data_IF_919057092263
#
_entry.id   IF_919057092263
#
_cell.length_a   1.000
_cell.length_b   1.000
_cell.length_c   1.000
_cell.angle_alpha   90.00
_cell.angle_beta   90.00
_cell.angle_gamma   90.00
#
_symmetry.space_group_name_H-M   'P 1'
#
loop_
_entity.id
_entity.type
_entity.pdbx_description
1 polymer ?
#
# COMPACT_ATOMS: atom_id res chain seq x y z
N UNK A 1 -10.18 55.37 29.72
CA UNK A 1 -10.21 53.88 30.67
C UNK A 1 -9.63 52.60 30.02
N UNK A 2 -8.81 52.03 30.74
CA UNK A 2 -8.20 50.40 30.01
C UNK A 2 -8.59 49.54 30.78
N UNK A 3 -9.07 48.72 30.29
CA UNK A 3 -9.83 47.66 30.80
C UNK A 3 -8.98 46.58 30.53
N UNK A 4 -8.05 46.09 32.22
CA UNK A 4 -7.20 45.19 32.00
C UNK A 4 -7.92 43.96 32.31
N UNK A 5 -8.37 42.60 30.86
CA UNK A 5 -8.75 41.50 31.34
C UNK A 5 -7.78 40.45 31.72
N UNK A 6 -7.90 40.00 33.25
CA UNK A 6 -7.54 39.40 33.64
C UNK A 6 -7.49 37.57 32.93
N UNK A 7 -6.56 36.84 32.31
CA UNK A 7 -6.70 35.69 31.73
C UNK A 7 -6.46 34.41 33.05
N UNK A 8 -7.34 33.74 33.67
CA UNK A 8 -8.04 32.80 34.21
C UNK A 8 -7.16 31.53 33.36
N UNK A 9 -5.94 31.30 33.72
CA UNK A 9 -5.00 29.37 33.24
C UNK A 9 -6.04 28.82 34.24
N UNK A 10 -7.00 28.06 33.58
CA UNK A 10 -7.66 26.54 34.37
C UNK A 10 -6.23 25.15 34.30
N UNK A 11 -6.56 25.11 35.96
CA UNK A 11 -5.34 23.90 35.89
C UNK A 11 -5.87 22.49 34.73
N UNK A 12 -4.77 22.26 34.24
CA UNK A 12 -4.56 21.18 33.67
C UNK A 12 -4.76 19.16 34.23
N UNK A 13 -5.90 19.10 34.47
CA UNK A 13 -6.18 17.91 35.00
C UNK A 13 -5.40 16.25 34.57
N UNK A 14 -4.28 16.13 35.29
CA UNK A 14 -3.68 14.92 34.59
C UNK A 14 -4.56 13.68 34.84
N UNK A 15 -5.25 12.80 33.73
CA UNK A 15 -5.71 11.86 33.24
C UNK A 15 -4.72 10.84 33.59
N UNK A 16 -5.53 10.67 34.63
CA UNK A 16 -4.88 9.25 35.55
C UNK A 16 -5.08 8.16 34.78
N UNK A 17 -4.24 7.18 34.38
CA UNK A 17 -4.53 6.08 33.48
C UNK A 17 -5.20 5.06 34.71
N UNK A 18 -6.35 4.99 34.20
CA UNK A 18 -7.46 3.90 35.52
C UNK A 18 -6.89 2.59 35.32
N UNK A 19 -6.59 2.05 36.69
CA UNK A 19 -5.97 0.87 36.05
C UNK A 19 -6.79 -0.27 36.77
N UNK A 20 -7.29 -0.96 35.39
CA UNK A 20 -8.21 -1.71 35.12
C UNK A 20 -8.57 -2.70 36.40
N UNK A 21 -9.98 -3.40 36.58
CA UNK A 21 -10.44 -3.88 37.84
C UNK A 21 -9.14 -5.07 38.03
N UNK A 22 -9.02 -5.63 39.29
CA UNK A 22 -8.01 -6.21 39.94
C UNK A 22 -9.30 -7.78 40.08
N UNK A 23 -8.33 -8.86 39.05
CA UNK A 23 -8.48 -9.87 38.72
C UNK A 23 -9.12 -10.45 37.28
N UNK A 24 -8.94 -9.98 36.54
CA UNK A 24 -8.67 -10.75 35.17
C UNK A 24 -6.99 -10.71 35.02
N UNK A 25 -6.49 -12.32 34.94
CA UNK A 25 -5.69 -13.01 34.67
C UNK A 25 -4.82 -12.07 32.97
N UNK A 26 -4.06 -11.41 33.27
CA UNK A 26 -3.46 -10.68 32.55
C UNK A 26 -2.69 -12.24 31.39
N UNK A 27 -3.20 -12.40 30.23
CA UNK A 27 -2.34 -13.09 29.44
C UNK A 27 -0.53 -12.86 29.50
N UNK A 28 -0.29 -14.22 28.76
CA UNK A 28 1.22 -13.90 28.24
C UNK A 28 1.90 -12.41 28.11
N UNK A 29 2.98 -12.07 28.55
CA UNK A 29 4.02 -11.19 28.42
C UNK A 29 4.46 -10.99 26.82
N UNK A 30 5.11 -10.32 26.49
CA UNK A 30 5.88 -9.98 25.16
C UNK A 30 7.44 -10.58 25.33
N UNK A 31 7.71 -10.79 26.45
CA UNK A 31 8.87 -11.29 27.24
C UNK A 31 8.27 -12.83 27.90
N UNK A 32 7.32 -13.20 28.12
CA UNK A 32 6.78 -14.73 27.91
C UNK A 32 7.20 -15.26 26.55
N UNK A 33 6.80 -14.61 25.47
CA UNK A 33 6.49 -15.11 24.54
C UNK A 33 7.87 -14.91 23.60
N UNK A 34 8.95 -14.20 23.41
CA UNK A 34 10.71 -13.75 23.29
C UNK A 34 11.28 -15.03 24.02
N UNK A 35 10.67 -15.40 25.59
CA UNK A 35 11.38 -16.06 25.83
C UNK A 35 11.86 -17.74 25.05
N UNK A 36 11.10 -18.01 24.18
CA UNK A 36 11.06 -19.21 23.29
C UNK A 36 11.58 -18.90 21.45
N UNK A 37 10.37 -17.53 21.16
CA UNK A 37 10.70 -17.28 20.21
C UNK A 37 11.69 -16.03 19.73
N UNK A 38 12.48 -15.51 20.44
CA UNK A 38 13.84 -15.17 20.43
C UNK A 38 14.95 -16.14 19.99
N UNK A 39 15.11 -16.88 19.95
CA UNK A 39 15.50 -18.47 19.16
C UNK A 39 15.72 -18.26 17.96
N UNK A 40 16.50 -18.68 17.39
CA UNK A 40 16.59 -18.32 15.87
C UNK A 40 17.12 -19.60 15.35
N UNK A 41 17.14 -20.82 16.39
CA UNK A 41 16.91 -22.49 15.84
C UNK A 41 15.82 -22.81 16.18
N UNK A 42 14.24 -22.31 16.73
CA UNK A 42 13.40 -22.40 16.92
C UNK A 42 12.70 -22.87 15.52
N UNK A 43 11.84 -23.69 15.32
CA UNK A 43 11.55 -24.45 13.90
C UNK A 43 10.79 -25.15 14.39
N UNK A 44 9.12 -25.39 13.52
CA UNK A 44 8.04 -26.30 13.35
C UNK A 44 8.53 -27.24 12.27
N UNK A 45 7.86 -28.22 11.89
CA UNK A 45 7.35 -29.00 10.67
C UNK A 45 6.22 -28.59 10.55
N UNK A 46 5.99 -28.16 9.10
CA UNK A 46 5.18 -28.29 8.32
C UNK A 46 4.68 -28.62 6.74
N UNK A 47 4.17 -29.52 6.68
CA UNK A 47 4.17 -30.34 5.37
C UNK A 47 5.38 -30.90 4.88
N UNK A 48 6.19 -31.61 5.88
CA UNK A 48 7.11 -31.85 5.58
C UNK A 48 8.95 -30.83 5.67
N UNK A 49 8.40 -29.87 5.90
CA UNK A 49 9.29 -28.53 5.74
C UNK A 49 9.55 -28.17 6.69
N UNK A 50 10.77 -27.93 7.40
CA UNK A 50 11.06 -26.74 8.78
C UNK A 50 10.67 -25.31 8.25
N UNK A 51 9.63 -24.65 9.20
CA UNK A 51 9.59 -23.31 9.17
C UNK A 51 9.71 -22.65 10.43
N UNK A 52 10.72 -21.95 10.36
CA UNK A 52 11.07 -20.64 11.62
C UNK A 52 9.84 -20.09 12.21
N UNK A 53 9.93 -20.34 13.37
CA UNK A 53 9.26 -19.37 14.70
C UNK A 53 9.90 -18.32 15.15
N UNK A 54 10.87 -18.27 14.32
CA UNK A 54 11.82 -16.80 15.60
C UNK A 54 11.11 -15.70 15.13
N UNK A 55 11.13 -14.63 15.79
CA UNK A 55 10.43 -13.61 16.12
C UNK A 55 11.89 -12.29 16.31
N UNK A 56 12.10 -11.47 15.17
CA UNK A 56 13.05 -10.13 15.68
C UNK A 56 11.98 -9.41 16.31
N UNK A 57 13.09 -8.98 17.43
CA UNK A 57 12.11 -8.36 18.44
C UNK A 57 12.33 -6.68 17.88
N UNK A 58 13.69 -6.36 17.27
CA UNK A 58 14.05 -5.06 17.32
C UNK A 58 13.13 -4.71 15.31
N UNK A 59 12.96 -6.00 15.04
CA UNK A 59 12.43 -5.20 13.87
C UNK A 59 10.66 -5.22 14.13
N UNK A 60 10.43 -6.43 15.01
CA UNK A 60 8.67 -5.96 15.30
C UNK A 60 8.60 -4.52 16.45
N UNK A 61 9.44 -4.47 17.23
CA UNK A 61 9.49 -2.95 17.64
C UNK A 61 9.82 -1.44 16.54
N UNK A 62 10.30 -1.82 15.55
CA UNK A 62 9.84 -0.91 13.96
C UNK A 62 8.30 -0.81 13.29
N UNK A 63 7.85 -1.94 13.98
CA UNK A 63 6.61 -2.09 12.96
C UNK A 63 5.57 -0.95 13.52
N UNK A 64 4.59 -0.87 12.90
CA UNK A 64 3.19 0.07 13.17
C UNK A 64 3.50 -0.23 14.03
N UNK A 65 3.02 -1.85 14.12
CA UNK A 65 2.15 -2.34 15.65
C UNK A 65 3.26 -2.63 16.92
N UNK A 66 4.88 -2.60 16.37
CA UNK A 66 5.78 -2.21 17.56
C UNK A 66 5.41 -2.32 19.28
N UNK A 67 3.92 -1.46 19.12
CA UNK A 67 3.56 -1.61 20.55
C UNK A 67 2.40 -2.54 21.19
N UNK A 68 2.01 -2.99 20.36
CA UNK A 68 0.88 -4.31 20.60
C UNK A 68 1.84 -5.56 21.23
N UNK A 69 1.00 -5.73 22.38
CA UNK A 69 1.11 -7.12 22.94
C UNK A 69 0.94 -8.33 21.80
N UNK A 70 1.55 -9.41 22.01
CA UNK A 70 1.91 -10.62 20.42
C UNK A 70 0.03 -11.38 21.06
N UNK A 71 -0.34 -11.17 21.98
CA UNK A 71 -1.61 -11.34 21.95
C UNK A 71 -2.34 -10.82 21.48
N UNK A 72 -2.42 -9.56 20.86
CA UNK A 72 -3.29 -8.68 20.60
C UNK A 72 -4.02 -9.54 18.81
N UNK A 73 -2.65 -9.83 18.37
CA UNK A 73 -3.03 -10.21 17.16
C UNK A 73 -2.77 -12.22 17.23
N UNK A 74 -2.23 -12.71 18.24
CA UNK A 74 -2.27 -14.24 18.31
C UNK A 74 -3.68 -14.21 19.62
N UNK A 75 -4.81 -13.77 19.07
CA UNK A 75 -5.98 -14.16 20.05
C UNK A 75 -6.37 -15.47 20.83
N UNK A 76 -5.58 -16.68 20.21
CA UNK A 76 -6.15 -17.85 21.22
C UNK A 76 -4.70 -18.06 22.06
N UNK A 77 -3.96 -17.30 22.45
CA UNK A 77 -3.35 -17.78 23.65
C UNK A 77 -3.37 -17.57 24.95
N UNK A 78 -3.61 -17.94 25.80
CA UNK A 78 -3.84 -17.54 27.07
C UNK A 78 -2.74 -18.35 27.84
N UNK A 79 -2.25 -19.05 27.63
CA UNK A 79 -0.63 -19.29 28.46
C UNK A 79 0.70 -20.00 27.91
N UNK A 80 1.71 -19.67 28.45
CA UNK A 80 2.45 -20.51 28.22
C UNK A 80 3.68 -21.63 28.91
N UNK A 81 4.05 -22.69 28.21
CA UNK A 81 4.01 -22.88 26.92
C UNK A 81 1.95 -22.96 25.94
N UNK A 82 1.94 -22.53 24.86
CA UNK A 82 0.97 -22.51 24.29
C UNK A 82 0.27 -23.88 23.74
N UNK A 83 -0.83 -24.18 22.69
CA UNK A 83 -1.24 -25.09 21.97
C UNK A 83 -0.35 -25.07 20.57
N UNK A 84 0.33 -26.13 20.16
CA UNK A 84 1.36 -26.24 19.17
C UNK A 84 0.22 -25.60 17.63
N UNK A 85 -1.27 -25.76 17.64
CA UNK A 85 -2.37 -25.18 16.80
C UNK A 85 -2.70 -23.80 16.93
N UNK A 86 -2.58 -22.78 17.31
CA UNK A 86 -3.37 -21.63 17.17
C UNK A 86 -4.27 -21.10 15.60
N UNK A 87 -5.21 -20.34 16.14
CA UNK A 87 -6.00 -20.12 15.09
C UNK A 87 -5.76 -18.61 14.41
N UNK A 88 -5.76 -18.35 13.06
CA UNK A 88 -4.96 -17.82 12.43
C UNK A 88 -5.08 -16.33 12.73
N UNK A 89 -4.31 -16.05 12.35
CA UNK A 89 -4.07 -14.46 12.77
C UNK A 89 -5.05 -13.17 11.84
N UNK A 90 -5.72 -12.53 12.61
CA UNK A 90 -7.12 -11.53 11.69
C UNK A 90 -7.19 -9.80 12.03
N UNK A 91 -6.20 -9.63 10.57
CA UNK A 91 -6.39 -8.11 10.57
C UNK A 91 -7.56 -7.72 10.50
N UNK A 92 -8.36 -8.12 10.00
CA UNK A 92 -9.48 -7.29 9.94
C UNK A 92 -10.66 -6.66 11.53
N UNK A 93 -10.30 -7.78 12.20
CA UNK A 93 -10.74 -7.42 13.75
C UNK A 93 -10.28 -5.88 14.18
N UNK A 94 -9.15 -5.07 13.47
CA UNK A 94 -8.73 -3.60 13.74
C UNK A 94 -9.25 -3.39 12.46
N UNK A 95 -8.74 -3.45 11.63
CA UNK A 95 -8.58 -3.41 10.10
C UNK A 95 -9.95 -3.70 8.97
N UNK A 96 -11.45 -3.37 9.72
CA UNK A 96 -12.64 -4.06 9.12
C UNK A 96 -12.65 -3.51 7.71
N UNK A 97 -12.67 -2.19 7.72
CA UNK A 97 -12.64 -0.95 6.33
C UNK A 97 -12.00 -1.70 5.48
N UNK A 98 -10.34 -1.63 5.42
CA UNK A 98 -9.74 -1.89 4.68
C UNK A 98 -10.28 -3.79 4.17
N UNK A 99 -10.13 -4.08 5.04
CA UNK A 99 -10.86 -5.92 4.69
C UNK A 99 -12.20 -5.67 4.23
N UNK A 100 -12.91 -5.28 4.05
CA UNK A 100 -14.24 -5.42 2.84
C UNK A 100 -13.97 -4.60 1.77
N UNK A 101 -13.06 -3.19 1.79
CA UNK A 101 -12.92 -3.24 0.88
C UNK A 101 -12.03 -4.10 0.09
N UNK A 102 -10.97 -4.39 0.31
CA UNK A 102 -10.25 -5.37 -0.09
C UNK A 102 -10.94 -6.78 -0.47
N UNK A 103 -12.11 -7.00 0.13
CA UNK A 103 -12.89 -8.12 -0.55
C UNK A 103 -13.51 -8.16 -1.48
N UNK A 104 -13.92 -6.75 -2.46
CA UNK A 104 -14.24 -6.26 -3.72
C UNK A 104 -13.42 -5.90 -4.83
N UNK A 105 -11.79 -6.40 -4.27
CA UNK A 105 -10.48 -5.94 -5.30
C UNK A 105 -10.48 -7.20 -5.63
N UNK A 106 -9.66 -7.08 -7.09
CA UNK A 106 -9.21 -8.13 -8.00
C UNK A 106 -8.32 -9.26 -7.36
N UNK A 107 -7.69 -8.57 -6.12
CA UNK A 107 -6.61 -9.43 -5.18
C UNK A 107 -7.42 -10.29 -4.30
N UNK A 108 -8.95 -9.34 -3.10
CA UNK A 108 -9.42 -9.88 -2.37
C UNK A 108 -10.03 -11.20 -2.90
N UNK A 109 -10.81 -11.27 -4.12
CA UNK A 109 -11.46 -12.02 -4.96
C UNK A 109 -10.79 -13.19 -5.76
N UNK A 110 -9.84 -12.82 -5.62
CA UNK A 110 -8.39 -13.99 -6.29
C UNK A 110 -8.77 -15.19 -5.39
N UNK A 111 -8.48 -16.56 -5.83
CA UNK A 111 -8.79 -18.21 -5.01
C UNK A 111 -7.67 -18.74 -5.06
N UNK A 112 -7.27 -19.83 -4.91
CA UNK A 112 -6.62 -21.36 -5.18
C UNK A 112 -5.22 -20.28 -4.94
N UNK A 113 -4.15 -20.70 -5.87
CA UNK A 113 -2.96 -20.43 -5.92
C UNK A 113 -2.57 -18.96 -5.91
N UNK A 114 -3.72 -18.35 -6.52
CA UNK A 114 -3.64 -16.87 -6.52
C UNK A 114 -3.87 -15.85 -5.71
N UNK A 115 -4.16 -16.61 -4.50
CA UNK A 115 -5.09 -15.97 -3.55
C UNK A 115 -4.01 -14.99 -2.79
N UNK A 116 -4.53 -13.93 -2.31
CA UNK A 116 -3.79 -12.63 -2.11
C UNK A 116 -4.43 -12.70 -0.29
N UNK A 117 -3.44 -12.27 0.17
CA UNK A 117 -3.50 -12.26 1.81
C UNK A 117 -3.26 -10.57 2.20
N UNK A 118 -3.42 -9.79 3.29
CA UNK A 118 -3.32 -8.66 3.86
C UNK A 118 -1.57 -8.89 3.77
N UNK A 119 -1.26 -10.26 4.14
CA UNK A 119 0.69 -10.43 4.75
C UNK A 119 1.48 -10.28 3.68
N UNK A 120 0.41 -10.60 2.53
CA UNK A 120 1.40 -10.50 1.07
C UNK A 120 2.04 -9.32 0.94
N UNK A 121 1.37 -8.32 1.08
CA UNK A 121 1.87 -7.05 1.15
C UNK A 121 2.26 -6.20 2.39
N UNK A 122 1.76 -6.68 3.17
CA UNK A 122 1.95 -5.75 4.40
C UNK A 122 3.02 -6.69 5.14
N UNK A 123 3.23 -8.05 5.04
CA UNK A 123 4.19 -8.52 5.73
C UNK A 123 3.41 -9.07 7.41
N UNK A 124 4.49 -9.60 8.42
CA UNK A 124 3.37 -10.17 9.12
C UNK A 124 4.27 -8.98 10.24
N UNK A 125 5.55 -8.96 11.15
CA UNK A 125 5.81 -8.82 12.21
C UNK A 125 6.83 -7.25 11.80
N UNK A 126 7.26 -7.30 10.66
CA UNK A 126 8.02 -5.98 9.74
C UNK A 126 6.78 -5.08 9.57
N UNK A 127 5.66 -4.60 9.61
CA UNK A 127 4.94 -4.08 9.01
C UNK A 127 5.10 -2.35 8.93
N UNK A 128 5.38 -1.88 8.09
CA UNK A 128 6.16 -0.95 7.39
C UNK A 128 4.55 0.00 7.39
N UNK A 129 4.36 1.93 7.65
CA UNK A 129 3.51 2.41 7.29
C UNK A 129 3.33 2.48 5.85
N UNK A 130 1.77 2.60 5.60
CA UNK A 130 1.04 2.86 4.46
C UNK A 130 2.06 3.36 3.27
N UNK A 131 1.90 4.70 3.67
CA UNK A 131 2.95 5.47 3.11
C UNK A 131 4.31 5.56 2.47
N UNK A 132 5.00 4.68 3.35
CA UNK A 132 6.21 4.43 2.96
C UNK A 132 6.43 2.75 1.85
N UNK A 133 5.35 2.55 1.71
CA UNK A 133 5.42 1.11 0.54
C UNK A 133 5.52 1.42 -1.12
N UNK A 134 6.57 1.16 -1.68
CA UNK A 134 6.81 1.46 -2.62
C UNK A 134 6.18 0.56 -3.74
N UNK A 135 7.00 0.04 -5.01
CA UNK A 135 6.90 -1.16 -5.72
C UNK A 135 6.59 -2.26 -5.08
N UNK A 136 7.43 -2.96 -4.17
CA UNK A 136 8.27 -3.65 -3.77
C UNK A 136 7.30 -4.93 -3.90
N UNK A 137 6.22 -4.55 -2.59
CA UNK A 137 5.18 -5.25 -2.74
C UNK A 137 4.15 -6.33 -3.68
N UNK A 138 4.04 -5.14 -4.91
CA UNK A 138 3.37 -6.06 -6.63
C UNK A 138 4.86 -6.88 -6.91
N UNK A 139 5.95 -6.35 -6.70
CA UNK A 139 7.25 -7.31 -7.59
C UNK A 139 7.33 -8.63 -7.46
N UNK A 140 7.10 -9.45 -6.11
CA UNK A 140 6.91 -10.58 -5.82
C UNK A 140 6.08 -11.39 -6.78
N UNK A 141 4.86 -11.35 -6.95
CA UNK A 141 3.61 -11.31 -8.20
C UNK A 141 4.05 -11.24 -9.63
N UNK A 142 4.30 -9.37 -9.90
CA UNK A 142 3.99 -8.89 -10.66
C UNK A 142 5.73 -8.24 -11.18
N UNK A 143 6.39 -9.20 -10.69
CA UNK A 143 8.18 -9.04 -11.55
C UNK A 143 8.47 -8.70 -12.81
N UNK A 144 8.15 -8.93 -13.90
CA UNK A 144 8.23 -8.23 -15.26
C UNK A 144 8.02 -6.99 -15.58
N UNK A 145 6.37 -7.28 -14.69
CA UNK A 145 5.59 -5.78 -15.09
C UNK A 145 6.65 -4.57 -14.07
N UNK A 146 6.71 -5.06 -13.21
CA UNK A 146 7.56 -4.10 -11.76
C UNK A 146 9.36 -3.93 -12.45
N UNK A 147 9.54 -4.31 -13.04
CA UNK A 147 10.76 -4.52 -13.88
C UNK A 147 10.99 -3.33 -14.81
N UNK A 148 9.97 -3.57 -15.99
CA UNK A 148 9.35 -2.55 -16.78
C UNK A 148 9.28 -0.97 -16.12
N UNK A 149 8.29 -0.92 -15.02
CA UNK A 149 7.98 0.09 -14.53
C UNK A 149 9.55 0.60 -13.77
N UNK A 150 10.03 0.42 -13.35
CA UNK A 150 11.31 0.68 -12.94
C UNK A 150 12.97 1.31 -13.76
N UNK A 151 12.28 1.15 -14.96
CA UNK A 151 13.12 2.36 -15.84
C UNK A 151 12.38 2.98 -16.65
N UNK A 152 10.75 3.43 -16.16
CA UNK A 152 10.20 4.26 -16.48
C UNK A 152 10.61 5.53 -16.29
N UNK A 153 10.10 6.54 -16.75
CA UNK A 153 10.60 8.08 -16.00
C UNK A 153 9.81 8.42 -14.86
N UNK A 154 8.61 7.73 -14.53
CA UNK A 154 7.94 8.11 -13.37
C UNK A 154 9.22 7.44 -12.02
N UNK A 155 9.70 5.95 -12.38
CA UNK A 155 10.26 5.26 -11.41
C UNK A 155 11.59 6.18 -11.10
N UNK A 156 12.15 6.82 -11.82
CA UNK A 156 13.59 7.46 -12.22
C UNK A 156 13.30 8.67 -11.24
N UNK A 157 12.28 9.26 -11.34
CA UNK A 157 11.99 10.46 -10.89
C UNK A 157 11.66 10.30 -9.04
N UNK A 158 11.16 8.80 -9.13
CA UNK A 158 10.78 8.44 -7.81
C UNK A 158 12.15 8.50 -7.01
N UNK A 159 13.13 7.74 -7.55
CA UNK A 159 14.75 7.30 -7.19
C UNK A 159 15.24 8.50 -7.13
N UNK A 160 14.92 9.87 -7.38
CA UNK A 160 15.34 11.03 -7.40
C UNK A 160 14.90 12.06 -6.11
N UNK A 161 13.79 10.94 -5.51
CA UNK A 161 13.76 11.95 -4.15
C UNK A 161 12.32 13.03 -4.49
N UNK A 162 11.85 12.60 -5.97
CA UNK A 162 10.41 13.29 -6.72
C UNK A 162 9.32 12.94 -5.81
N UNK A 163 8.47 12.69 -4.69
CA UNK A 163 7.77 12.36 -3.87
C UNK A 163 6.66 12.41 -5.15
N UNK A 164 6.19 13.28 -5.60
CA UNK A 164 5.00 13.58 -6.43
C UNK A 164 5.20 12.65 -7.87
N UNK A 165 6.21 12.13 -8.27
CA UNK A 165 5.67 11.22 -9.23
C UNK A 165 5.17 9.39 -9.40
N UNK A 166 4.26 8.68 -10.06
CA UNK A 166 3.85 7.86 -9.94
C UNK A 166 4.17 6.87 -9.60
N UNK A 167 3.68 6.47 -8.13
CA UNK A 167 3.36 4.73 -8.21
C UNK A 167 2.10 4.03 -8.95
N UNK A 168 2.50 2.67 -8.64
CA UNK A 168 1.87 1.73 -9.59
C UNK A 168 0.09 1.98 -9.13
N UNK A 169 -0.23 2.15 -7.89
CA UNK A 169 -1.32 2.60 -7.31
C UNK A 169 -1.95 4.22 -7.89
N UNK A 170 -1.36 4.74 -7.94
CA UNK A 170 -1.31 6.00 -8.77
C UNK A 170 -2.15 5.83 -10.47
N UNK A 171 -2.01 5.08 -10.62
CA UNK A 171 -2.70 4.53 -11.76
C UNK A 171 -3.60 3.65 -11.56
N UNK A 172 -3.54 2.76 -10.90
CA UNK A 172 -4.40 1.35 -10.93
C UNK A 172 -5.19 1.53 -9.94
N UNK A 173 -5.21 2.65 -9.40
CA UNK A 173 -6.18 3.05 -7.81
C UNK A 173 -5.98 2.64 -6.67
N UNK A 174 -6.33 2.62 -6.02
CA UNK A 174 -6.45 2.39 -3.94
C UNK A 174 -5.61 0.83 -4.19
N UNK A 175 -4.71 0.37 -3.40
CA UNK A 175 -4.08 -0.94 -3.12
C UNK A 175 -5.56 -1.60 -2.67
N UNK A 176 -6.07 -1.24 -2.13
CA UNK A 176 -7.50 -1.95 -1.34
C UNK A 176 -8.71 -2.36 -2.91
N UNK A 177 -9.25 -0.96 -3.52
CA UNK A 177 -9.84 -1.18 -4.39
C UNK A 177 -9.47 -1.87 -6.18
N UNK A 178 -8.42 -2.38 -6.26
CA UNK A 178 -7.39 -1.97 -7.82
C UNK A 178 -8.46 -3.35 -8.41
N UNK A 179 -9.02 -2.97 -9.28
CA UNK A 179 -9.93 -3.39 -10.22
C UNK A 179 -9.24 -3.95 -12.01
N UNK A 180 -9.51 -5.12 -12.28
CA UNK A 180 -9.00 -5.86 -13.74
C UNK A 180 -8.90 -3.81 -14.57
N UNK A 181 -8.08 -4.39 -15.95
CA UNK A 181 -8.02 -3.22 -16.69
C UNK A 181 -9.17 -3.62 -17.65
N UNK A 182 -9.68 -4.77 -17.63
CA UNK A 182 -10.89 -4.74 -18.62
C UNK A 182 -12.35 -4.46 -18.33
N UNK A 183 -12.27 -4.19 -16.41
CA UNK A 183 -13.23 -3.36 -15.65
C UNK A 183 -13.49 -1.79 -16.14
N UNK A 184 -14.82 -1.85 -16.82
CA UNK A 184 -14.83 -0.25 -17.65
C UNK A 184 -14.74 0.99 -16.52
N UNK A 185 -15.04 -0.04 -15.27
CA UNK A 185 -14.98 1.15 -13.92
C UNK A 185 -13.18 1.36 -13.53
N UNK A 186 -12.51 0.54 -14.01
CA UNK A 186 -10.78 0.60 -13.29
C UNK A 186 -10.76 2.19 -14.40
N UNK A 187 -9.30 2.51 -13.58
CA UNK A 187 -8.92 3.63 -13.64
C UNK A 187 -7.76 3.19 -14.77
N UNK A 188 -7.35 2.42 -15.14
CA UNK A 188 -6.93 1.47 -16.56
C UNK A 188 -7.44 1.04 -17.12
N UNK A 189 -8.80 0.99 -17.65
CA UNK A 189 -9.51 0.72 -18.81
C UNK A 189 -9.42 1.46 -19.63
N UNK A 190 -9.12 0.58 -20.65
CA UNK A 190 -7.86 1.54 -22.31
C UNK A 190 -9.12 3.12 -21.97
N UNK A 191 -10.31 3.20 -22.34
CA UNK A 191 -11.11 4.34 -22.49
C UNK A 191 -11.09 5.39 -21.69
N UNK A 192 -10.18 5.17 -19.93
CA UNK A 192 -10.06 5.71 -19.31
C UNK A 192 -8.72 6.47 -18.39
N UNK A 193 -7.61 5.30 -19.75
CA UNK A 193 -6.35 5.98 -19.09
C UNK A 193 -5.82 7.36 -19.65
N UNK A 194 -6.81 8.11 -20.43
CA UNK A 194 -5.85 9.33 -20.75
C UNK A 194 -6.53 10.21 -19.94
N UNK A 195 -7.80 9.87 -18.55
CA UNK A 195 -7.70 10.59 -17.61
C UNK A 195 -7.26 10.41 -16.49
N UNK A 196 -6.85 8.82 -16.59
CA UNK A 196 -5.65 8.55 -15.34
C UNK A 196 -4.75 9.81 -15.70
N UNK A 197 -3.83 9.45 -16.71
CA UNK A 197 -2.55 9.92 -17.11
C UNK A 197 -2.99 11.48 -16.50
N UNK A 198 -4.11 12.36 -16.84
CA UNK A 198 -4.57 13.37 -16.81
C UNK A 198 -4.67 14.34 -15.58
N UNK A 199 -4.79 13.51 -14.45
CA UNK A 199 -5.02 13.85 -12.94
C UNK A 199 -3.56 14.41 -12.61
N UNK A 200 -2.50 14.06 -13.20
CA UNK A 200 -1.55 14.50 -13.39
C UNK A 200 -0.86 15.42 -14.31
N UNK A 201 -0.95 15.17 -15.64
CA UNK A 201 -0.38 15.94 -16.74
C UNK A 201 -1.60 16.97 -17.13
N UNK A 202 -2.39 17.01 -16.33
CA UNK A 202 -3.69 18.39 -16.71
C UNK A 202 -3.34 19.24 -15.47
N UNK A 203 -2.28 18.92 -14.50
CA UNK A 203 -2.21 19.95 -13.52
C UNK A 203 -1.09 20.72 -13.51
N UNK A 204 -1.63 22.14 -13.81
CA UNK A 204 -0.53 23.23 -14.67
C UNK A 204 1.11 23.42 -13.39
N UNK A 205 0.51 23.43 -12.10
CA UNK A 205 1.46 23.78 -11.19
C UNK A 205 2.76 22.45 -11.18
N UNK A 206 1.98 21.36 -11.11
CA UNK A 206 2.52 20.17 -10.92
C UNK A 206 3.83 20.41 -12.46
N UNK A 207 3.15 20.08 -13.64
CA UNK A 207 3.76 20.50 -15.27
C UNK A 207 5.03 21.73 -15.03
N UNK A 208 4.43 22.67 -14.74
CA UNK A 208 5.48 23.79 -14.50
C UNK A 208 6.76 23.50 -13.52
N UNK A 209 6.05 23.03 -12.19
CA UNK A 209 7.42 23.08 -11.26
C UNK A 209 8.12 21.50 -11.96
N UNK A 210 7.64 20.64 -12.06
CA UNK A 210 8.56 19.59 -13.20
C UNK A 210 9.23 19.39 -14.32
N UNK A 211 8.92 20.30 -14.99
CA UNK A 211 9.10 20.98 -16.44
C UNK A 211 9.01 19.65 -17.71
N UNK A 212 7.50 19.71 -17.40
CA UNK A 212 7.16 18.41 -18.17
C UNK A 212 7.05 18.98 -19.89
N UNK A 213 7.38 18.42 -20.72
CA UNK A 213 7.93 19.04 -21.71
C UNK A 213 6.67 19.39 -22.61
N UNK A 214 5.65 18.53 -22.45
CA UNK A 214 4.34 19.18 -22.68
C UNK A 214 2.82 19.89 -22.26
N UNK A 215 3.32 21.14 -21.57
CA UNK A 215 2.28 21.72 -20.88
C UNK A 215 0.77 21.12 -21.88
N UNK A 216 -0.06 21.01 -20.92
CA UNK A 216 -1.65 20.61 -21.42
C UNK A 216 -1.92 19.56 -22.87
N UNK A 217 -0.48 18.65 -22.34
CA UNK A 217 -1.06 17.50 -23.00
C UNK A 217 -2.36 16.57 -23.14
N UNK A 218 -3.12 16.73 -21.70
CA UNK A 218 -4.37 16.30 -21.59
C UNK A 218 -5.28 16.66 -22.51
N UNK A 219 -5.29 18.59 -22.47
CA UNK A 219 -6.02 18.88 -22.99
C UNK A 219 -6.12 19.03 -24.52
N UNK A 220 -4.67 18.67 -25.33
CA UNK A 220 -3.99 18.65 -26.50
C UNK A 220 -5.31 17.38 -27.19
N UNK A 221 -4.71 15.98 -26.32
CA UNK A 221 -5.72 14.91 -26.61
C UNK A 221 -6.80 14.67 -26.90
N UNK A 222 -7.60 15.46 -25.70
CA UNK A 222 -9.17 16.00 -25.82
C UNK A 222 -9.60 16.25 -27.14
N UNK A 223 -8.91 17.01 -27.67
CA UNK A 223 -9.12 17.89 -29.03
C UNK A 223 -8.62 17.20 -30.19
N UNK A 224 -7.94 16.51 -29.90
CA UNK A 224 -7.59 15.47 -31.38
C UNK A 224 -8.70 14.60 -32.06
N UNK A 225 -8.46 14.07 -33.04
CA UNK A 225 -9.08 12.93 -33.66
C UNK A 225 -9.51 11.30 -32.27
N UNK A 226 -8.20 11.12 -31.76
CA UNK A 226 -8.33 9.97 -30.79
C UNK A 226 -9.48 10.26 -29.92
N UNK A 227 -8.68 11.32 -29.20
CA UNK A 227 -9.77 11.86 -27.82
C UNK A 227 -11.51 12.04 -28.05
N UNK A 228 -11.42 12.83 -28.93
CA UNK A 228 -13.05 12.93 -29.70
C UNK A 228 -13.51 11.56 -30.27
N UNK A 229 -13.15 10.56 -30.54
CA UNK A 229 -13.46 8.97 -30.78
C UNK A 229 -13.46 8.40 -29.64
N UNK A 230 -12.69 8.45 -28.72
CA UNK A 230 -12.65 8.05 -27.08
C UNK A 230 -14.10 7.97 -26.66
N UNK A 231 -13.99 10.24 -26.38
CA UNK A 231 -15.17 10.32 -25.93
C UNK A 231 -16.64 9.91 -26.29
N UNK A 232 -16.78 9.94 -27.69
CA UNK A 232 -18.03 9.22 -28.63
C UNK A 232 -18.32 7.78 -28.32
N UNK A 233 -17.26 6.90 -27.12
CA UNK A 233 -17.41 5.75 -27.23
C UNK A 233 -16.87 4.75 -27.74
N UNK A 234 -16.18 5.23 -29.58
CA UNK A 234 -15.73 4.43 -30.34
C UNK A 234 -14.01 3.72 -30.17
N UNK A 235 -13.55 2.70 -30.68
CA UNK A 235 -12.44 2.89 -30.57
C UNK A 235 -11.41 3.57 -30.94
N UNK A 236 -10.33 3.96 -29.98
CA UNK A 236 -8.88 5.04 -30.64
C UNK A 236 -8.59 5.11 -29.60
N UNK A 237 -6.94 5.26 -30.37
CA UNK A 237 -5.85 5.44 -29.30
C UNK A 237 -6.19 5.79 -28.08
N UNK A 238 -5.29 5.95 -27.13
CA UNK A 238 -5.23 6.56 -25.54
C UNK A 238 -3.87 6.50 -25.55
N UNK A 239 -3.69 7.44 -24.12
CA UNK A 239 -1.98 7.76 -24.62
C UNK A 239 -1.02 6.79 -23.92
N UNK A 240 -1.65 5.43 -23.50
CA UNK A 240 -0.91 4.13 -23.55
C UNK A 240 -0.34 3.24 -24.74
N UNK A 241 -1.50 3.61 -26.09
CA UNK A 241 -0.81 3.01 -27.12
C UNK A 241 0.11 3.90 -28.00
N UNK A 242 0.59 4.78 -27.83
CA UNK A 242 1.99 5.59 -27.79
C UNK A 242 2.93 5.61 -27.52
N UNK A 243 2.56 5.77 -25.95
CA UNK A 243 3.66 6.02 -25.04
C UNK A 243 4.28 4.66 -24.14
N UNK A 244 3.50 3.72 -24.22
CA UNK A 244 3.06 2.50 -23.24
C UNK A 244 2.47 2.38 -22.23
N UNK A 245 2.71 1.75 -21.10
CA UNK A 245 1.70 1.22 -19.98
C UNK A 245 3.31 1.53 -19.11
N UNK A 246 3.82 0.55 -18.77
CA UNK A 246 4.90 0.46 -17.83
C UNK A 246 6.68 1.03 -18.01
N UNK A 247 6.58 0.97 -19.19
CA UNK A 247 8.04 1.21 -19.84
C UNK A 247 7.96 2.93 -20.45
N UNK A 248 7.35 3.48 -19.72
CA UNK A 248 7.20 5.14 -20.60
C UNK A 248 8.57 5.77 -20.30
N UNK A 249 9.14 6.04 -21.45
CA UNK A 249 10.23 6.86 -22.05
C UNK A 249 10.38 7.87 -22.63
N UNK A 250 11.03 8.49 -22.34
CA UNK A 250 10.70 10.27 -23.02
C UNK A 250 11.33 9.87 -24.54
N UNK A 251 10.42 10.77 -25.45
CA UNK A 251 10.61 10.90 -26.56
C UNK A 251 11.96 11.12 -27.29
N UNK A 252 13.09 11.28 -26.41
CA UNK A 252 14.17 11.47 -26.66
C UNK A 252 15.17 10.46 -26.70
N UNK A 253 14.40 9.46 -25.89
CA UNK A 253 15.02 7.86 -25.84
C UNK A 253 14.94 7.43 -26.66
N UNK A 254 16.09 6.66 -27.58
CA UNK A 254 15.92 5.75 -28.85
C UNK A 254 15.26 4.28 -28.30
N UNK A 255 14.98 3.94 -27.37
CA UNK A 255 14.14 2.90 -26.72
C UNK A 255 12.83 3.53 -26.92
N UNK A 256 12.38 4.40 -26.57
CA UNK A 256 10.65 5.22 -26.51
C UNK A 256 10.07 4.70 -27.81
N UNK A 257 8.74 4.08 -27.69
CA UNK A 257 7.84 3.95 -28.44
C UNK A 257 7.60 5.15 -29.83
N UNK A 258 7.76 5.94 -29.11
CA UNK A 258 7.50 7.45 -30.09
C UNK A 258 8.81 8.25 -29.85
N UNK A 259 9.90 7.46 -30.03
CA UNK A 259 11.58 8.40 -30.45
C UNK A 259 11.26 8.51 -32.51
#
# INVERSE_FOLDING_TARGET
>A
MIFLGLALAAPAEAVAAQAGPPGQARGPSNEDCLGCHADKGLTKQVAGKAVSLFTDEEVLKKSVHGRLECTACHTGITEVPHAEKLPPVSCQKCHAMAARTDATSIHGRAAGAARVTCQSCHGTHAVAPATTLGAEPCQACHGPVTRAYLTSVHARALARGIQDASLCFDCHGAAHRLRSHTDPESPTFHARTAETCGRCHADRALVERRHIPIPQAYQLYQKSVHGRAVAAGKPAATCNDCHESHDLRRANDPQSSIY
#
